data_IF_476560773149
#
_entry.id   IF_476560773149
#
_cell.length_a   1.000
_cell.length_b   1.000
_cell.length_c   1.000
_cell.angle_alpha   90.00
_cell.angle_beta   90.00
_cell.angle_gamma   90.00
#
_symmetry.space_group_name_H-M   'P 1'
#
loop_
_entity.id
_entity.type
_entity.pdbx_description
1 polymer ?
#
# COMPACT_ATOMS: atom_id res chain seq x y z
N UNK A 1 6.78 -16.78 -8.30
CA UNK A 1 6.20 -15.05 -7.92
C UNK A 1 5.30 -15.33 -8.31
N UNK A 2 4.38 -14.54 -7.61
CA UNK A 2 3.22 -14.18 -7.92
C UNK A 2 2.98 -13.39 -8.62
N UNK A 3 2.88 -12.58 -9.86
CA UNK A 3 2.64 -11.83 -10.65
C UNK A 3 1.66 -10.92 -9.72
N UNK A 4 1.65 -9.46 -10.03
CA UNK A 4 0.81 -8.60 -9.44
C UNK A 4 -0.41 -8.40 -10.66
N UNK A 5 -1.56 -8.71 -9.93
CA UNK A 5 -2.82 -8.79 -10.55
C UNK A 5 -3.65 -7.38 -10.26
N UNK A 6 -3.93 -7.47 -11.19
CA UNK A 6 -5.52 -6.47 -11.84
C UNK A 6 -6.17 -7.00 -11.37
N UNK A 7 -7.22 -6.51 -10.28
CA UNK A 7 -8.29 -7.28 -9.75
C UNK A 7 -9.61 -6.27 -9.75
N UNK A 8 -11.25 -6.74 -10.54
CA UNK A 8 -11.80 -6.42 -10.71
C UNK A 8 -12.94 -5.96 -9.61
N UNK A 9 -11.91 -6.26 -8.56
CA UNK A 9 -13.15 -5.71 -6.70
C UNK A 9 -13.46 -4.32 -7.03
N UNK A 10 -14.23 -4.01 -6.85
CA UNK A 10 -14.87 -2.38 -7.13
C UNK A 10 -14.01 -1.77 -6.09
N UNK A 11 -13.68 -1.87 -4.97
CA UNK A 11 -13.04 -1.39 -3.67
C UNK A 11 -11.54 -1.66 -4.18
N UNK A 12 -10.88 -1.98 -4.83
CA UNK A 12 -9.57 -2.20 -5.48
C UNK A 12 -9.43 -1.00 -6.91
N UNK A 13 -10.82 -1.25 -7.45
CA UNK A 13 -10.30 -0.56 -8.69
C UNK A 13 -10.84 1.14 -8.30
N UNK A 14 -11.40 1.73 -7.42
CA UNK A 14 -11.56 2.80 -6.71
C UNK A 14 -9.77 3.41 -6.56
N UNK A 15 -8.59 2.63 -5.90
CA UNK A 15 -7.45 2.80 -5.76
C UNK A 15 -6.89 2.74 -7.18
N UNK A 16 -7.22 2.01 -8.15
CA UNK A 16 -6.62 1.94 -9.27
C UNK A 16 -6.98 2.91 -10.53
N UNK A 17 -7.99 3.54 -10.04
CA UNK A 17 -8.46 4.81 -10.82
C UNK A 17 -8.27 6.02 -9.94
N UNK A 18 -7.54 6.04 -9.25
CA UNK A 18 -7.10 6.56 -8.41
C UNK A 18 -8.44 8.22 -7.75
N UNK A 19 -9.74 6.94 -7.41
CA UNK A 19 -10.52 7.62 -6.91
C UNK A 19 -10.38 7.83 -5.38
N UNK A 20 -9.80 8.39 -4.53
CA UNK A 20 -9.18 8.53 -3.34
C UNK A 20 -10.18 8.74 -2.62
N UNK A 21 -11.13 9.54 -3.12
CA UNK A 21 -12.45 10.28 -2.38
C UNK A 21 -13.58 8.58 -2.27
N UNK A 22 -14.07 8.05 -3.06
CA UNK A 22 -14.81 7.19 -3.32
C UNK A 22 -14.39 5.72 -2.70
N UNK A 23 -13.21 5.75 -2.63
CA UNK A 23 -12.37 4.28 -1.61
C UNK A 23 -12.81 4.85 -0.24
N UNK A 24 -12.25 6.40 0.29
CA UNK A 24 -12.41 6.25 1.28
C UNK A 24 -13.96 6.44 1.86
N UNK A 25 -14.76 6.57 0.98
CA UNK A 25 -16.29 6.94 1.31
C UNK A 25 -16.78 5.52 1.68
N UNK A 26 -16.53 4.59 0.77
CA UNK A 26 -16.66 2.89 0.48
C UNK A 26 -16.00 1.57 0.79
N UNK A 27 -14.71 2.34 1.53
CA UNK A 27 -14.08 1.06 2.61
C UNK A 27 -14.71 0.42 3.81
N UNK A 28 -15.50 0.82 4.29
CA UNK A 28 -15.92 0.75 5.78
C UNK A 28 -17.28 -0.38 4.77
N UNK A 29 -17.85 -0.16 4.08
CA UNK A 29 -18.82 -0.89 3.44
C UNK A 29 -18.54 -2.15 2.33
N UNK A 30 -17.56 -1.58 1.73
CA UNK A 30 -16.90 -2.69 0.90
C UNK A 30 -15.97 -4.07 1.18
N UNK A 31 -15.72 -4.79 0.75
CA UNK A 31 -14.82 -5.83 1.27
C UNK A 31 -13.20 -5.16 1.13
N UNK A 32 -12.35 -5.23 1.77
CA UNK A 32 -10.85 -4.91 1.87
C UNK A 32 -10.15 -5.88 1.46
N UNK A 33 -10.91 -7.18 1.49
CA UNK A 33 -9.45 -8.87 1.99
C UNK A 33 -9.05 -8.55 0.33
N UNK A 34 -9.74 -7.70 -0.24
CA UNK A 34 -9.07 -7.75 -2.36
C UNK A 34 -7.89 -6.55 -2.56
N UNK A 35 -7.76 -5.86 -1.06
CA UNK A 35 -6.39 -4.92 -2.16
C UNK A 35 -4.86 -5.50 -1.56
N UNK A 36 -5.24 -6.85 -0.77
CA UNK A 36 -3.41 -7.54 -0.86
C UNK A 36 -2.95 -7.85 -2.40
N UNK A 37 -2.08 -8.52 -2.31
CA UNK A 37 -1.31 -8.55 -3.92
C UNK A 37 -1.85 -7.86 -5.06
N UNK A 38 -1.71 -6.10 -4.56
CA UNK A 38 -2.44 -5.31 -5.56
C UNK A 38 -1.53 -4.72 -6.09
N UNK A 39 -1.66 -4.66 -7.43
CA UNK A 39 -0.66 -3.63 -8.29
C UNK A 39 -1.50 -2.25 -8.40
N UNK A 40 -0.39 -1.06 -7.53
CA UNK A 40 -0.84 0.26 -7.66
C UNK A 40 0.84 1.26 -8.39
N UNK A 41 1.08 0.46 -8.84
CA UNK A 41 2.13 0.82 -9.72
C UNK A 41 1.64 2.05 -10.14
N UNK A 42 2.68 2.94 -10.21
CA UNK A 42 2.30 4.48 -10.84
C UNK A 42 1.14 5.35 -10.43
N UNK A 43 0.09 4.94 -9.51
CA UNK A 43 -1.48 5.80 -8.68
C UNK A 43 -0.31 6.71 -7.97
N UNK A 44 -1.51 8.04 -8.40
CA UNK A 44 -1.34 8.50 -7.10
C UNK A 44 -2.77 8.26 -5.53
N UNK A 45 -1.73 7.73 -4.56
CA UNK A 45 -2.87 7.41 -3.46
C UNK A 45 -2.69 8.59 -2.28
N UNK A 46 -2.48 9.94 -2.64
CA UNK A 46 -2.12 10.58 -1.29
C UNK A 46 -4.06 10.42 -0.40
N UNK A 47 -3.70 11.45 0.30
CA UNK A 47 -5.31 11.33 1.07
C UNK A 47 -6.02 9.96 1.39
N UNK A 48 -5.64 8.86 0.66
CA UNK A 48 -6.09 7.40 1.48
C UNK A 48 -5.51 6.70 2.64
N UNK A 49 -7.19 7.15 3.45
CA UNK A 49 -7.67 6.22 4.66
C UNK A 49 -7.14 5.23 4.59
N UNK A 50 -5.31 4.85 4.87
CA UNK A 50 -4.76 3.25 5.16
C UNK A 50 -5.31 2.70 6.31
N UNK A 51 -6.15 3.05 7.38
CA UNK A 51 -6.16 2.34 8.68
C UNK A 51 -6.34 1.15 8.66
N UNK A 52 -6.00 0.05 9.37
CA UNK A 52 -6.07 -1.25 9.78
C UNK A 52 -6.85 -2.16 7.47
N UNK A 53 -6.23 -1.52 6.87
CA UNK A 53 -5.93 -2.00 5.21
C UNK A 53 -4.60 -3.04 5.44
N UNK A 54 -5.33 -3.83 4.53
CA UNK A 54 -4.14 -5.06 4.32
C UNK A 54 -3.73 -4.85 3.10
N UNK A 55 -2.20 -4.66 2.51
CA UNK A 55 -1.90 -4.25 1.30
C UNK A 55 -0.44 -5.27 1.40
N UNK A 56 -0.62 -6.09 2.13
CA UNK A 56 0.60 -7.31 2.43
C UNK A 56 0.51 -7.69 1.04
N UNK A 57 2.11 -8.10 0.05
CA UNK A 57 2.35 -8.76 -1.09
C UNK A 57 2.16 -7.21 -2.27
N UNK A 58 1.94 -6.36 -1.97
CA UNK A 58 1.15 -5.19 -3.26
C UNK A 58 2.35 -4.50 -3.62
N UNK A 59 2.42 -3.71 -5.09
CA UNK A 59 3.44 -3.03 -5.69
C UNK A 59 2.71 -1.97 -6.14
N UNK A 60 3.91 -1.05 -5.31
CA UNK A 60 3.77 0.50 -5.29
C UNK A 60 4.59 1.39 -6.09
N UNK A 61 5.10 0.53 -6.75
CA UNK A 61 6.46 1.33 -7.42
C UNK A 61 5.93 2.40 -8.72
N UNK A 62 7.07 3.59 -7.89
CA UNK A 62 6.03 4.77 -8.77
C UNK A 62 5.04 5.42 -8.23
N UNK A 63 4.49 4.91 -7.12
CA UNK A 63 3.13 5.01 -6.55
C UNK A 63 3.57 6.75 -5.68
N UNK A 64 2.60 7.50 -5.35
CA UNK A 64 2.81 8.32 -4.76
C UNK A 64 1.74 8.73 -3.21
N UNK A 65 2.91 8.21 -2.10
CA UNK A 65 2.27 7.68 -0.97
C UNK A 65 2.50 8.90 0.15
N UNK A 66 2.68 9.73 -0.77
CA UNK A 66 2.97 11.06 0.31
C UNK A 66 1.81 11.47 1.46
N UNK A 67 2.32 11.91 2.72
CA UNK A 67 1.73 12.16 3.84
C UNK A 67 0.64 11.22 3.94
N UNK A 68 0.32 9.47 3.78
CA UNK A 68 0.01 8.35 4.16
C UNK A 68 0.22 8.19 5.80
N UNK A 69 -0.80 8.06 6.48
CA UNK A 69 -0.83 7.24 7.54
C UNK A 69 -0.78 5.36 7.59
N UNK A 70 0.15 4.51 7.61
CA UNK A 70 0.62 3.56 7.49
C UNK A 70 1.01 2.59 8.76
N UNK A 71 0.84 3.19 10.06
CA UNK A 71 0.89 2.96 11.31
C UNK A 71 0.17 1.55 11.57
N UNK A 72 -1.00 1.50 11.75
CA UNK A 72 -1.93 0.44 11.46
C UNK A 72 -2.32 -0.72 9.84
N UNK A 73 -1.00 -0.36 8.78
CA UNK A 73 -1.28 -0.88 7.87
C UNK A 73 -0.73 -2.20 7.43
N UNK A 74 -1.21 -3.27 7.70
CA UNK A 74 -0.19 -4.45 7.00
C UNK A 74 0.31 -4.13 5.50
N UNK A 75 1.79 -3.78 5.87
CA UNK A 75 2.39 -3.79 3.98
C UNK A 75 3.35 -4.95 4.28
N UNK A 76 3.65 -6.16 5.10
CA UNK A 76 4.32 -7.36 4.54
C UNK A 76 4.37 -7.60 3.38
N UNK A 77 5.83 -7.88 3.05
CA UNK A 77 6.31 -8.05 1.64
C UNK A 77 5.34 -7.26 0.62
N UNK A 78 5.17 -5.93 1.00
CA UNK A 78 5.23 -5.22 0.16
C UNK A 78 5.96 -4.57 -0.71
N UNK A 79 6.56 -4.46 -1.89
CA UNK A 79 7.49 -3.24 -2.74
C UNK A 79 7.15 -1.69 -2.63
N UNK A 80 8.13 -0.81 -2.50
CA UNK A 80 7.91 0.83 -2.77
C UNK A 80 9.46 1.10 -3.36
N UNK A 81 9.53 0.45 -4.41
CA UNK A 81 10.36 0.93 -5.38
C UNK A 81 10.06 2.26 -6.25
N UNK A 82 11.10 3.08 -6.00
CA UNK A 82 10.95 4.26 -6.61
C UNK A 82 9.84 5.24 -5.91
N UNK A 83 8.98 4.78 -5.25
CA UNK A 83 7.76 4.96 -4.28
C UNK A 83 8.14 6.66 -3.70
N UNK A 84 7.12 7.52 -4.07
CA UNK A 84 6.82 8.75 -3.25
C UNK A 84 6.92 9.00 -1.37
N UNK A 85 7.31 8.93 -0.41
CA UNK A 85 7.08 8.85 0.45
C UNK A 85 7.41 9.75 1.71
N UNK A 86 7.13 11.07 1.24
CA UNK A 86 7.63 12.13 1.80
C UNK A 86 6.22 12.57 2.88
N UNK A 87 6.58 12.66 4.44
CA UNK A 87 5.56 12.69 5.09
C UNK A 87 4.38 11.15 5.41
N UNK A 88 5.38 10.51 5.11
CA UNK A 88 4.52 8.96 5.27
C UNK A 88 4.97 8.66 6.77
N UNK A 89 4.20 8.19 7.39
CA UNK A 89 4.40 7.17 8.28
C UNK A 89 4.15 6.16 8.27
N UNK A 90 5.35 5.36 8.82
CA UNK A 90 4.64 3.42 8.61
C UNK A 90 4.86 2.34 10.06
N UNK A 91 4.33 1.57 10.20
CA UNK A 91 4.02 0.79 11.23
C UNK A 91 5.69 0.76 12.00
N UNK A 92 5.49 0.56 13.34
CA UNK A 92 6.29 1.22 14.08
C UNK A 92 7.58 0.15 14.11
N UNK A 93 6.84 -1.47 13.77
CA UNK A 93 8.29 -2.33 13.23
C UNK A 93 8.81 -2.32 12.48
N UNK A 94 8.51 -1.88 11.42
CA UNK A 94 9.30 -1.36 9.93
C UNK A 94 10.16 -0.59 9.77
N UNK A 95 11.92 -0.78 10.16
CA UNK A 95 12.65 0.11 10.42
C UNK A 95 13.12 0.60 9.16
N UNK A 96 13.72 1.74 9.57
CA UNK A 96 14.27 2.90 8.41
C UNK A 96 14.89 1.96 7.23
N UNK A 97 15.91 1.00 8.08
CA UNK A 97 16.79 0.56 6.51
C UNK A 97 15.93 -0.51 5.43
N UNK A 98 14.87 -0.88 6.36
CA UNK A 98 13.73 -1.97 5.77
C UNK A 98 12.86 -1.08 4.60
N UNK A 99 12.48 0.24 5.10
CA UNK A 99 12.36 0.93 4.07
C UNK A 99 12.90 1.75 2.92
N UNK A 100 14.11 2.04 3.41
CA UNK A 100 15.23 2.27 2.44
C UNK A 100 15.51 1.06 1.27
N UNK A 101 15.81 0.29 1.83
CA UNK A 101 16.02 -1.10 0.73
C UNK A 101 14.98 -1.34 0.01
N UNK A 102 13.52 -1.25 0.54
CA UNK A 102 12.31 -1.27 -0.62
C UNK A 102 12.76 -0.40 -1.46
N UNK A 103 12.53 1.02 -1.32
CA UNK A 103 12.53 1.95 -1.72
C UNK A 103 13.89 1.83 -2.94
N UNK A 104 14.57 1.75 -2.41
CA UNK A 104 15.74 1.84 -3.14
C UNK A 104 16.32 0.65 -4.47
N UNK A 105 15.97 -0.66 -3.89
CA UNK A 105 15.80 -1.90 -4.99
C UNK A 105 14.81 -2.53 -5.09
N UNK A 106 13.64 -1.97 -4.46
CA UNK A 106 12.45 -3.04 -4.71
C UNK A 106 12.28 -4.41 -3.97
N UNK A 107 13.36 -4.88 -2.76
CA UNK A 107 13.28 -5.61 -2.25
C UNK A 107 11.97 -5.35 -1.68
N UNK A 108 11.28 -6.77 -1.04
CA UNK A 108 10.09 -6.40 -1.00
C UNK A 108 9.94 -6.44 0.76
N UNK A 109 9.25 -5.64 1.93
CA UNK A 109 9.30 -5.27 3.18
C UNK A 109 9.65 -6.60 3.64
N UNK A 110 10.16 -6.38 5.09
CA UNK A 110 9.41 -7.64 5.82
C UNK A 110 9.79 -7.20 7.10
N UNK A 111 8.91 -7.83 8.11
CA UNK A 111 8.69 -7.44 9.61
C UNK A 111 7.41 -7.74 10.13
N UNK A 112 7.74 -8.06 11.47
CA UNK A 112 6.98 -8.69 12.37
C UNK A 112 5.40 -8.01 12.28
N UNK A 113 4.59 -8.39 12.03
CA UNK A 113 3.56 -8.03 11.82
C UNK A 113 3.08 -8.96 13.06
N UNK A 114 2.25 -8.08 14.53
CA UNK A 114 2.11 -8.68 15.75
C UNK A 114 0.84 -9.27 15.38
N UNK A 115 1.05 -10.89 15.31
CA UNK A 115 -0.64 -11.58 15.66
C UNK A 115 -1.34 -11.15 16.75
#
# INVERSE_FOLDING_TARGET
>A
MNKPVIKTDPLYQLLRNEDIKGFNDQRATLDTSELKSGDYRGRDLRNMNADGLDFSNSYFRNADLSGIDFRNTNLEGASLLDAKLSGTYFPAALSAAEIRLSLDTGTRLRYNTAD
#
